data_IF_390389886433
#
_entry.id   IF_390389886433
#
_cell.length_a   1.000
_cell.length_b   1.000
_cell.length_c   1.000
_cell.angle_alpha   90.00
_cell.angle_beta   90.00
_cell.angle_gamma   90.00
#
_symmetry.space_group_name_H-M   'P 1'
#
loop_
_entity.id
_entity.type
_entity.pdbx_description
1 polymer ?
#
# COMPACT_ATOMS: atom_id res chain seq x y z
N UNK A 1 13.09 -8.12 -4.58
CA UNK A 1 11.55 -7.00 -4.60
C UNK A 1 10.63 -7.03 -5.28
N UNK A 2 9.39 -7.72 -5.57
CA UNK A 2 8.36 -7.71 -6.34
C UNK A 2 7.99 -6.49 -6.75
N UNK A 3 8.36 -6.00 -7.86
CA UNK A 3 7.53 -4.75 -9.09
C UNK A 3 6.83 -3.92 -7.91
N UNK A 4 5.67 -4.43 -7.54
CA UNK A 4 5.00 -3.71 -6.48
C UNK A 4 5.28 -3.02 -5.29
N UNK A 5 6.02 -3.88 -4.32
CA UNK A 5 7.14 -3.65 -3.19
C UNK A 5 7.52 -2.67 -3.42
N UNK A 6 8.17 -2.21 -4.37
CA UNK A 6 9.03 -0.50 -4.20
C UNK A 6 7.72 0.24 -4.38
N UNK A 7 6.47 0.32 -5.26
CA UNK A 7 5.38 0.97 -4.92
C UNK A 7 5.16 1.31 -4.00
N UNK A 8 4.65 0.59 -2.87
CA UNK A 8 4.19 0.25 -1.95
C UNK A 8 5.19 1.21 -0.84
N UNK A 9 6.07 0.51 -0.82
CA UNK A 9 7.39 1.32 -0.19
C UNK A 9 8.01 2.79 -0.66
N UNK A 10 7.21 3.08 -1.85
CA UNK A 10 7.64 4.53 -2.31
C UNK A 10 6.57 5.48 -1.75
N UNK A 11 5.44 5.21 -1.43
CA UNK A 11 3.72 5.41 -1.18
C UNK A 11 3.40 5.32 0.11
N UNK A 12 4.57 4.88 0.92
CA UNK A 12 4.25 4.48 2.53
C UNK A 12 5.50 5.83 2.62
N UNK A 13 7.14 5.48 2.23
CA UNK A 13 7.88 6.56 2.78
C UNK A 13 6.90 7.98 2.32
N UNK A 14 6.15 8.41 1.26
CA UNK A 14 5.39 9.47 0.99
C UNK A 14 4.38 10.29 2.32
N UNK A 15 3.83 9.06 2.40
CA UNK A 15 3.21 9.16 3.20
C UNK A 15 3.46 9.66 5.05
N UNK A 16 4.49 9.22 5.06
CA UNK A 16 5.59 9.27 6.60
C UNK A 16 6.26 11.31 6.03
N UNK A 17 7.00 11.02 4.71
CA UNK A 17 6.93 12.63 4.88
C UNK A 17 5.83 13.40 4.66
N UNK A 18 4.72 13.61 3.99
CA UNK A 18 3.47 14.17 4.47
C UNK A 18 2.89 14.83 5.72
N UNK A 19 3.19 13.28 7.04
CA UNK A 19 2.66 13.50 8.36
C UNK A 19 4.11 14.58 8.56
N UNK A 20 5.20 14.48 8.33
CA UNK A 20 6.36 15.05 9.12
C UNK A 20 6.37 16.66 8.82
N UNK A 21 5.52 16.64 7.84
CA UNK A 21 5.68 18.37 6.57
C UNK A 21 5.38 19.59 7.96
N UNK A 22 4.10 19.38 8.10
CA UNK A 22 3.86 20.21 9.15
C UNK A 22 4.58 20.77 10.07
N UNK A 23 5.43 19.94 10.87
CA UNK A 23 6.81 19.78 11.71
C UNK A 23 8.12 20.87 11.05
N UNK A 24 8.33 21.17 10.23
CA UNK A 24 9.65 21.04 9.20
C UNK A 24 9.59 23.16 8.98
N UNK A 25 8.23 23.48 8.78
CA UNK A 25 8.58 25.07 8.11
C UNK A 25 8.14 24.83 6.58
N UNK A 26 7.56 23.98 5.94
CA UNK A 26 7.25 24.05 4.84
C UNK A 26 5.91 24.96 4.79
N UNK A 27 5.76 25.27 3.62
CA UNK A 27 4.27 25.98 2.99
C UNK A 27 3.43 25.43 3.44
N UNK A 28 2.21 25.67 3.74
CA UNK A 28 0.99 25.29 3.90
C UNK A 28 0.64 24.74 2.04
N UNK A 29 1.23 25.91 0.92
CA UNK A 29 0.86 25.46 -0.08
C UNK A 29 1.19 24.39 -0.98
N UNK A 30 2.95 23.84 -0.13
CA UNK A 30 2.70 22.65 -0.40
C UNK A 30 2.40 21.20 0.40
N UNK A 31 2.14 21.83 1.67
CA UNK A 31 0.95 20.66 2.24
C UNK A 31 -0.42 19.97 1.47
N UNK A 32 -1.10 21.68 1.04
CA UNK A 32 -2.27 21.20 0.43
C UNK A 32 -1.56 20.30 -0.82
N UNK A 33 -1.09 20.45 -2.04
CA UNK A 33 -0.21 20.14 -2.98
C UNK A 33 -0.27 18.68 -2.96
N UNK A 34 0.62 18.62 -1.45
CA UNK A 34 0.70 16.90 -1.41
C UNK A 34 -0.65 16.28 -0.66
N UNK A 35 -0.97 16.85 -0.49
CA UNK A 35 -2.51 16.17 0.23
C UNK A 35 -3.03 15.84 -1.05
N UNK A 36 -3.85 16.53 -2.33
CA UNK A 36 -4.49 16.55 -3.41
C UNK A 36 -3.26 15.64 -4.39
N UNK A 37 -2.36 15.57 -4.53
CA UNK A 37 -1.67 14.56 -4.65
C UNK A 37 -1.73 12.90 -4.46
N UNK A 38 -1.75 12.85 -2.85
CA UNK A 38 -2.15 11.22 -2.44
C UNK A 38 -3.14 10.20 -2.68
N UNK A 39 -4.21 10.79 -3.18
CA UNK A 39 -5.31 9.68 -3.87
C UNK A 39 -4.66 9.46 -5.22
N UNK A 40 -4.23 10.22 -5.67
CA UNK A 40 -3.26 9.40 -7.16
C UNK A 40 -2.25 8.05 -6.69
N UNK A 41 -1.53 8.74 -6.04
CA UNK A 41 -0.64 7.76 -5.60
C UNK A 41 -1.22 6.21 -4.97
N UNK A 42 -2.45 6.65 -3.91
CA UNK A 42 -2.85 5.31 -3.54
C UNK A 42 -3.34 4.41 -4.57
N UNK A 43 -4.17 5.17 -5.82
CA UNK A 43 -4.82 4.83 -6.62
C UNK A 43 -3.55 4.38 -7.19
N UNK A 44 -2.40 4.85 -7.82
CA UNK A 44 -1.31 4.07 -8.70
C UNK A 44 -0.74 3.17 -7.95
N UNK A 45 -0.75 2.50 -6.71
CA UNK A 45 -0.12 1.58 -5.72
C UNK A 45 -1.50 0.09 -5.77
N UNK A 46 -2.65 1.09 -5.52
CA UNK A 46 -3.58 -0.10 -5.95
C UNK A 46 -3.79 -0.51 -7.41
N UNK A 47 -4.13 -0.17 -7.93
CA UNK A 47 -3.58 -0.60 -9.40
C UNK A 47 -2.53 -1.83 -9.97
N UNK A 48 -1.26 -1.13 -9.29
CA UNK A 48 -0.10 -2.31 -9.64
C UNK A 48 -0.18 -3.83 -8.60
N UNK A 49 -0.78 -3.48 -7.60
CA UNK A 49 -0.68 -4.17 -6.68
C UNK A 49 -2.17 -5.70 -7.37
N UNK A 50 -3.21 -5.05 -7.87
CA UNK A 50 -3.97 -5.74 -8.67
C UNK A 50 -3.45 -6.54 -10.24
N UNK A 51 -2.73 -5.57 -10.74
CA UNK A 51 -2.07 -5.80 -12.21
C UNK A 51 -1.06 -6.54 -11.40
N UNK A 52 0.02 -6.90 -11.12
CA UNK A 52 1.32 -7.82 -10.50
C UNK A 52 1.70 -8.39 -9.25
N UNK A 53 0.09 -8.33 -8.16
CA UNK A 53 0.09 -9.20 -7.39
C UNK A 53 -0.39 -10.45 -7.74
N UNK A 54 -0.68 -11.50 -6.59
CA UNK A 54 -0.87 -12.38 -7.03
C UNK A 54 -2.04 -12.67 -6.26
N UNK A 55 -3.25 -12.89 -7.27
CA UNK A 55 -4.76 -13.26 -6.56
C UNK A 55 -4.88 -14.11 -5.37
N UNK A 56 -5.53 -13.65 -4.96
CA UNK A 56 -6.35 -14.74 -4.27
C UNK A 56 -6.74 -16.20 -4.95
N UNK A 57 -6.88 -17.32 -4.41
CA UNK A 57 -7.62 -18.53 -4.50
C UNK A 57 -9.22 -18.57 -4.24
N UNK A 58 -9.31 -17.76 -3.39
CA UNK A 58 -10.59 -18.02 -2.53
C UNK A 58 -11.28 -16.94 -2.59
N UNK A 59 -12.93 -16.86 -3.00
CA UNK A 59 -13.72 -16.50 -2.99
C UNK A 59 -14.15 -15.85 -1.59
N UNK A 60 -14.67 -14.31 -1.77
CA UNK A 60 -15.18 -13.81 -0.90
C UNK A 60 -16.07 -14.37 0.32
N UNK A 61 -16.99 -15.44 -0.75
CA UNK A 61 -17.97 -16.59 0.16
C UNK A 61 -17.21 -17.68 1.24
N UNK A 62 -16.28 -17.75 0.57
CA UNK A 62 -15.46 -18.82 0.84
C UNK A 62 -14.47 -18.32 2.38
N UNK A 63 -14.03 -17.51 2.51
CA UNK A 63 -12.95 -16.87 3.28
C UNK A 63 -13.66 -14.60 2.98
N UNK A 64 -13.85 -14.28 4.43
CA UNK A 64 -14.17 -13.33 4.23
C UNK A 64 -12.57 -12.08 4.40
N UNK A 65 -11.62 -12.90 4.57
CA UNK A 65 -10.58 -12.33 4.59
C UNK A 65 -9.74 -13.45 4.05
N UNK A 66 -8.74 -13.48 3.30
CA UNK A 66 -7.05 -14.09 2.95
C UNK A 66 -6.54 -13.69 3.27
N UNK A 67 -5.29 -14.15 4.21
CA UNK A 67 -4.26 -13.85 3.88
C UNK A 67 -3.15 -14.97 2.91
N UNK A 68 -3.52 -14.75 1.71
CA UNK A 68 -2.77 -15.82 0.82
C UNK A 68 -1.69 -16.34 1.25
N UNK A 69 -1.08 -15.70 2.30
CA UNK A 69 0.21 -16.13 2.54
C UNK A 69 0.33 -17.07 4.25
N UNK A 70 -0.68 -16.70 4.75
CA UNK A 70 0.02 -16.95 6.47
C UNK A 70 0.08 -18.38 6.84
N UNK A 71 1.18 -18.42 7.13
CA UNK A 71 1.93 -19.86 7.62
C UNK A 71 1.49 -19.31 8.94
N UNK A 72 0.65 -19.97 9.96
CA UNK A 72 0.46 -20.06 11.45
C UNK A 72 1.80 -20.99 11.65
N UNK A 73 2.88 -20.12 12.31
CA UNK A 73 3.57 -20.95 13.28
C UNK A 73 4.38 -22.30 12.49
N UNK A 74 4.33 -22.22 10.38
CA UNK A 74 4.99 -22.87 9.77
C UNK A 74 4.86 -24.69 9.93
N UNK A 75 3.51 -24.74 10.36
CA UNK A 75 3.48 -26.51 10.74
C UNK A 75 1.88 -27.00 9.83
N UNK A 76 1.49 -26.10 8.82
CA UNK A 76 0.48 -27.03 7.34
C UNK A 76 0.86 -26.84 6.42
N UNK A 77 0.92 -28.33 6.03
CA UNK A 77 1.17 -28.37 4.75
C UNK A 77 -0.45 -28.25 3.83
N UNK A 78 -0.09 -27.44 2.85
CA UNK A 78 -0.92 -27.48 2.02
C UNK A 78 -1.59 -28.49 1.36
#
# INVERSE_FOLDING_TARGET
MKRFQWIVLTVTLYAIFFQVTPFTGISETVIWFMFFLSPFLVIWMGYNIMKHGKPSQHSFDEYFYDDWDYQRNGKEEL
#
